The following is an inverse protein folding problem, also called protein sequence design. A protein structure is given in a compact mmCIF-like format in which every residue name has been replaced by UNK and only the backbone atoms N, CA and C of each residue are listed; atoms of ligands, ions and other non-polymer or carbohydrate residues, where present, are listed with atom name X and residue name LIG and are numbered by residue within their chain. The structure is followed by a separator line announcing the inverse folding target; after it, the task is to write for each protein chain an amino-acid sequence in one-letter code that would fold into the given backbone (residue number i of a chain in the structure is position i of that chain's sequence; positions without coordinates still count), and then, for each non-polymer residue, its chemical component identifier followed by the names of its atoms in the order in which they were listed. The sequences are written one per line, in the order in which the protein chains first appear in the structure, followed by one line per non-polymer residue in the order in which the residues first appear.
data_IF_518537667348
#
_entry.id   IF_518537667348
#
_cell.length_a   1.000
_cell.length_b   1.000
_cell.length_c   1.000
_cell.angle_alpha   90.00
_cell.angle_beta   90.00
_cell.angle_gamma   90.00
#
_symmetry.space_group_name_H-M   'P 1'
#
loop_
_entity.id
_entity.type
_entity.pdbx_description
1 polymer ?
#
# COMPACT_ATOMS: atom_id res chain seq x y z
N UNK A 1 -14.45 8.23 33.68
CA UNK A 1 -13.99 6.97 33.39
C UNK A 1 -14.17 7.20 31.90
N UNK A 2 -12.96 7.51 31.18
CA UNK A 2 -12.86 7.66 29.58
C UNK A 2 -13.29 6.25 29.19
N UNK A 3 -14.42 6.33 28.06
CA UNK A 3 -15.05 5.61 27.28
C UNK A 3 -14.35 4.69 26.30
N UNK A 4 -14.14 3.33 26.23
CA UNK A 4 -13.02 2.85 25.50
C UNK A 4 -13.66 3.21 24.21
N UNK A 5 -12.99 3.70 23.12
CA UNK A 5 -13.31 4.03 21.57
C UNK A 5 -13.47 3.12 20.77
N UNK A 6 -14.17 2.72 20.61
CA UNK A 6 -15.23 1.38 19.30
C UNK A 6 -13.95 1.77 17.58
N UNK A 7 -13.48 0.54 17.75
CA UNK A 7 -12.47 0.70 16.40
C UNK A 7 -13.32 -0.65 15.45
N UNK A 8 -13.43 -0.44 14.04
CA UNK A 8 -13.51 -1.03 13.11
C UNK A 8 -12.05 -1.43 12.07
N UNK A 9 -11.89 -2.42 11.97
CA UNK A 9 -10.71 -2.83 11.38
C UNK A 9 -11.38 -2.75 9.23
N UNK A 10 -11.34 -2.57 8.69
CA UNK A 10 -11.64 -2.85 7.40
C UNK A 10 -10.52 -3.34 6.38
N UNK A 11 -10.52 -4.34 5.84
CA UNK A 11 -9.82 -4.82 4.96
C UNK A 11 -10.44 -5.35 3.23
N UNK A 12 -9.19 -4.74 2.48
CA UNK A 12 -9.76 -5.46 1.25
C UNK A 12 -8.96 -6.39 0.63
N UNK A 13 -9.72 -7.16 -0.10
CA UNK A 13 -8.85 -8.34 -0.57
C UNK A 13 -9.69 -8.93 -1.84
N UNK A 14 -8.56 -9.69 -2.79
CA UNK A 14 -8.98 -10.37 -3.75
C UNK A 14 -8.02 -11.56 -3.91
N UNK A 15 -7.87 -12.72 -3.74
CA UNK A 15 -7.31 -14.01 -3.78
C UNK A 15 -6.07 -14.21 -3.14
N UNK A 16 -6.62 -14.01 -1.60
CA UNK A 16 -5.71 -13.92 -0.80
C UNK A 16 -5.64 -14.78 0.22
N UNK A 17 -6.04 -16.05 -0.12
CA UNK A 17 -5.94 -17.18 1.05
C UNK A 17 -4.84 -17.42 1.89
N UNK A 18 -3.82 -16.69 1.43
CA UNK A 18 -2.33 -17.33 2.17
C UNK A 18 -2.22 -16.13 2.80
N UNK A 19 -2.41 -14.84 3.00
CA UNK A 19 -2.21 -13.78 3.79
C UNK A 19 -3.04 -13.66 4.49
N UNK A 20 -4.61 -13.47 3.80
CA UNK A 20 -5.55 -12.73 5.13
C UNK A 20 -5.71 -13.27 6.16
N UNK A 21 -5.83 -14.57 6.20
CA UNK A 21 -5.55 -15.44 8.16
C UNK A 21 -4.94 -14.62 9.08
N UNK A 22 -3.59 -14.25 8.73
CA UNK A 22 -2.53 -13.38 9.53
C UNK A 22 -3.07 -11.86 9.85
N UNK A 23 -3.68 -11.37 8.94
CA UNK A 23 -4.19 -10.25 8.93
C UNK A 23 -5.18 -10.27 9.45
N UNK A 24 -6.18 -10.94 9.48
CA UNK A 24 -7.61 -10.39 10.42
C UNK A 24 -6.81 -11.35 12.08
N UNK A 25 -6.14 -11.95 12.14
CA UNK A 25 -5.22 -12.14 13.40
C UNK A 25 -4.95 -11.20 13.47
N UNK A 26 -4.03 -10.38 13.52
CA UNK A 26 -3.70 -9.24 13.80
C UNK A 26 -4.86 -8.40 14.43
N UNK A 27 -5.84 -7.92 13.82
CA UNK A 27 -6.84 -7.03 14.19
C UNK A 27 -7.83 -7.27 15.14
N UNK A 28 -7.72 -8.74 15.46
CA UNK A 28 -9.01 -9.24 16.44
C UNK A 28 -9.21 -8.54 17.51
N UNK A 29 -8.50 -7.64 18.03
CA UNK A 29 -8.23 -6.36 19.51
C UNK A 29 -8.98 -5.45 18.64
N UNK A 30 -9.86 -5.77 17.92
CA UNK A 30 -10.80 -4.41 16.92
C UNK A 30 -12.37 -5.16 17.64
N UNK A 31 -13.29 -4.38 17.55
CA UNK A 31 -14.81 -4.14 17.92
C UNK A 31 -15.68 -5.01 16.49
N UNK A 32 -15.03 -4.56 15.49
CA UNK A 32 -15.78 -5.11 14.50
C UNK A 32 -14.13 -5.14 12.91
N UNK A 33 -14.29 -6.12 12.57
CA UNK A 33 -13.60 -6.44 10.99
C UNK A 33 -14.69 -6.61 10.07
N UNK A 34 -14.53 -5.60 8.83
CA UNK A 34 -15.10 -5.77 7.76
C UNK A 34 -13.96 -6.40 7.02
N UNK A 35 -14.23 -7.25 5.95
CA UNK A 35 -13.85 -7.92 4.52
C UNK A 35 -14.30 -7.30 3.83
N UNK A 36 -13.99 -6.44 2.70
CA UNK A 36 -14.18 -6.22 1.54
C UNK A 36 -13.86 -7.06 0.09
N UNK A 37 -14.80 -7.85 -0.08
CA UNK A 37 -13.61 -8.82 -1.27
C UNK A 37 -14.48 -8.42 -2.96
N UNK A 38 -13.09 -8.83 -4.05
CA UNK A 38 -13.57 -7.95 -5.15
C UNK A 38 -13.91 -8.66 -6.06
N UNK A 39 -14.42 -10.23 -5.52
CA UNK A 39 -14.37 -11.73 -6.63
C UNK A 39 -14.03 -12.71 -6.67
N UNK A 40 -13.10 -12.82 -5.04
CA UNK A 40 -11.98 -13.70 -5.30
C UNK A 40 -12.57 -15.08 -5.25
N UNK A 41 -11.95 -16.14 -5.79
CA UNK A 41 -12.04 -17.23 -6.56
C UNK A 41 -11.49 -18.05 -5.77
N UNK A 42 -10.51 -18.19 -5.06
CA UNK A 42 -9.87 -19.48 -3.53
C UNK A 42 -10.79 -19.04 -2.64
N UNK A 43 -10.32 -19.58 -1.33
CA UNK A 43 -10.90 -19.96 -0.03
C UNK A 43 -10.33 -18.24 0.19
N UNK A 44 -10.21 -17.25 0.02
CA UNK A 44 -10.40 -16.02 1.02
C UNK A 44 -11.54 -15.75 0.88
N UNK A 45 -12.46 -15.84 0.79
CA UNK A 45 -14.09 -15.59 1.56
C UNK A 45 -14.43 -16.66 2.18
N UNK A 46 -14.24 -17.61 1.90
CA UNK A 46 -14.19 -18.95 3.48
C UNK A 46 -13.75 -18.56 4.70
N UNK A 47 -12.05 -18.29 4.59
CA UNK A 47 -11.62 -17.71 5.35
C UNK A 47 -11.63 -16.06 6.04
N UNK A 48 -12.37 -15.23 5.54
CA UNK A 48 -13.12 -13.95 6.29
C UNK A 48 -14.08 -14.41 7.13
N UNK A 49 -15.09 -15.44 6.50
CA UNK A 49 -16.26 -15.70 7.51
C UNK A 49 -15.77 -16.51 8.22
N UNK A 50 -14.54 -17.38 8.40
CA UNK A 50 -14.50 -18.51 9.65
C UNK A 50 -13.90 -18.20 10.46
N UNK A 51 -13.15 -16.23 10.43
CA UNK A 51 -12.47 -15.25 10.99
C UNK A 51 -13.46 -14.39 11.86
N UNK A 52 -14.67 -14.91 11.85
CA UNK A 52 -16.25 -13.90 12.11
C UNK A 52 -15.86 -12.57 11.75
N UNK A 53 -15.09 -12.43 10.05
CA UNK A 53 -15.52 -10.91 9.45
C UNK A 53 -17.00 -10.39 8.95
N UNK A 54 -17.64 -9.74 8.84
CA UNK A 54 -18.30 -9.38 8.33
C UNK A 54 -17.89 -9.00 6.77
N UNK A 55 -18.47 -10.03 5.78
CA UNK A 55 -17.98 -9.79 4.77
C UNK A 55 -18.91 -9.11 3.28
N UNK A 56 -18.33 -8.13 2.52
CA UNK A 56 -18.84 -7.52 1.40
C UNK A 56 -18.34 -8.24 0.51
N UNK A 57 -19.06 -8.30 -0.75
CA UNK A 57 -19.06 -8.73 -2.26
C UNK A 57 -18.69 -7.41 -3.02
N UNK A 58 -18.39 -6.50 -3.77
CA UNK A 58 -17.80 -5.56 -4.35
C UNK A 58 -17.04 -5.63 -5.89
N UNK A 59 -18.24 -6.62 -6.64
CA UNK A 59 -16.93 -6.79 -7.68
C UNK A 59 -18.25 -6.23 -9.26
N UNK A 60 -17.91 -5.98 -10.00
CA UNK A 60 -16.34 -5.70 -10.60
C UNK A 60 -15.46 -5.03 -9.73
N UNK A 61 -14.00 -5.47 -10.18
CA UNK A 61 -13.26 -4.20 -8.94
C UNK A 61 -13.59 -2.87 -9.70
N UNK A 62 -13.89 -1.87 -8.72
CA UNK A 62 -14.03 -0.26 -9.57
C UNK A 62 -12.63 0.39 -9.04
N UNK A 63 -11.62 -0.30 -8.78
CA UNK A 63 -10.37 0.58 -8.35
C UNK A 63 -9.88 0.86 -7.10
N UNK A 64 -8.56 0.60 -6.46
CA UNK A 64 -8.45 0.41 -5.25
C UNK A 64 -9.19 1.76 -4.15
N UNK A 65 -8.78 3.19 -4.74
CA UNK A 65 -9.76 3.97 -4.09
C UNK A 65 -11.39 3.91 -3.73
N UNK A 66 -11.65 3.48 -4.56
CA UNK A 66 -13.45 3.24 -4.63
C UNK A 66 -13.64 1.97 -3.93
N UNK A 67 -12.97 1.15 -3.97
CA UNK A 67 -13.05 -0.12 -3.57
C UNK A 67 -12.82 0.11 -1.72
N UNK A 68 -11.69 1.03 -1.15
CA UNK A 68 -11.53 1.02 -0.04
C UNK A 68 -12.44 2.15 0.85
N UNK A 69 -12.88 2.91 0.07
CA UNK A 69 -13.86 3.57 0.06
C UNK A 69 -15.20 2.92 1.13
N UNK A 70 -15.84 1.72 0.31
CA UNK A 70 -16.52 0.94 0.27
C UNK A 70 -16.56 0.32 1.60
N UNK A 71 -15.33 -0.38 1.87
CA UNK A 71 -14.80 -0.81 3.03
C UNK A 71 -14.80 0.04 4.58
N UNK A 72 -14.32 1.53 4.03
CA UNK A 72 -14.46 2.45 5.12
C UNK A 72 -16.17 3.01 5.74
N UNK A 73 -16.73 2.71 3.97
CA UNK A 73 -18.23 3.30 4.43
C UNK A 73 -19.28 1.98 5.04
N UNK A 74 -18.56 1.05 4.83
CA UNK A 74 -19.14 -0.08 5.42
C UNK A 74 -19.38 -0.45 6.90
N UNK A 75 -17.95 0.42 7.55
CA UNK A 75 -18.07 0.41 8.97
C UNK A 75 -18.73 0.91 9.64
N UNK A 76 -19.13 0.45 11.09
CA UNK A 76 -20.35 0.73 11.63
C UNK A 76 -19.41 2.22 13.28
N UNK A 77 -18.46 1.86 13.42
CA UNK A 77 -17.95 2.53 14.18
C UNK A 77 -16.79 3.76 13.15
N UNK A 78 -16.93 5.03 14.12
CA UNK A 78 -16.63 6.26 13.33
C UNK A 78 -15.10 6.16 13.39
N UNK A 79 -13.83 5.68 14.15
CA UNK A 79 -12.46 5.35 13.97
C UNK A 79 -12.47 3.47 13.44
N UNK A 80 -11.56 4.01 11.96
CA UNK A 80 -11.19 2.77 11.40
C UNK A 80 -9.85 2.42 11.33
N UNK A 81 -9.24 1.34 11.17
CA UNK A 81 -8.18 0.56 11.00
C UNK A 81 -7.84 -0.23 9.52
N UNK A 82 -7.54 0.78 8.87
CA UNK A 82 -7.79 0.23 7.04
C UNK A 82 -6.41 -0.61 6.89
N UNK A 83 -6.45 -1.51 6.36
CA UNK A 83 -5.62 -2.89 6.55
C UNK A 83 -5.63 -2.87 4.75
N UNK A 84 -4.42 -3.35 4.01
CA UNK A 84 -4.63 -4.60 2.99
C UNK A 84 -4.66 -5.84 3.43
N UNK A 85 -4.45 -6.77 2.91
CA UNK A 85 -4.52 -8.64 3.32
C UNK A 85 -3.44 -8.92 3.45
N UNK A 86 -2.07 -8.35 3.01
CA UNK A 86 -0.76 -8.59 3.01
C UNK A 86 0.14 -7.51 4.27
N UNK A 87 -1.19 -6.82 5.06
CA UNK A 87 -0.37 -6.13 6.35
C UNK A 87 -0.86 -6.70 7.57
N UNK A 88 -0.02 -6.39 8.21
CA UNK A 88 -0.45 -7.19 10.15
C UNK A 88 -0.37 -6.14 10.93
N UNK A 89 -0.84 -5.89 11.87
CA UNK A 89 -0.67 -5.31 13.19
C UNK A 89 0.30 -5.83 14.16
N UNK A 90 1.41 -5.30 14.15
CA UNK A 90 2.55 -6.34 15.48
C UNK A 90 2.00 -5.94 16.77
N UNK A 91 2.28 -7.16 17.42
CA UNK A 91 1.83 -6.72 19.11
C UNK A 91 2.17 -5.17 19.52
N UNK A 92 3.15 -4.67 19.65
CA UNK A 92 3.83 -3.26 19.58
C UNK A 92 2.45 -2.06 18.93
N UNK A 93 2.26 -2.69 18.06
CA UNK A 93 1.29 -1.40 17.43
C UNK A 93 0.47 -1.29 17.95
N UNK A 94 -0.50 -2.65 18.28
CA UNK A 94 -1.82 -2.80 18.62
C UNK A 94 -1.68 -2.05 20.01
N UNK A 95 -0.64 -2.49 20.95
CA UNK A 95 -0.62 -1.75 22.36
C UNK A 95 -0.70 -0.28 22.26
N UNK A 96 -0.32 0.58 21.55
CA UNK A 96 -0.37 1.67 20.87
C UNK A 96 -1.49 2.27 20.91
N UNK A 97 -1.92 1.46 19.53
CA UNK A 97 -3.65 1.70 19.15
C UNK A 97 -4.72 1.57 20.04
N UNK A 98 -4.09 0.55 21.56
CA UNK A 98 -4.93 0.31 22.82
C UNK A 98 -4.87 1.52 23.92
N UNK A 99 -3.50 2.02 23.88
CA UNK A 99 -3.76 3.17 24.73
C UNK A 99 -4.06 4.28 24.18
N UNK A 100 -4.31 4.73 22.84
CA UNK A 100 -5.17 5.90 22.05
C UNK A 100 -6.37 5.59 22.57
N UNK A 101 -7.01 4.54 22.42
CA UNK A 101 -8.65 4.10 22.58
C UNK A 101 -8.78 4.51 23.54
N UNK A 102 -7.72 4.09 24.71
CA UNK A 102 -8.43 4.16 26.45
C UNK A 102 -8.32 5.66 26.55
N UNK A 103 -7.62 6.59 26.02
CA UNK A 103 -6.97 8.05 26.05
C UNK A 103 -8.55 9.04 25.57
N UNK A 104 -8.75 8.29 24.67
CA UNK A 104 -9.47 8.71 23.65
C UNK A 104 -8.55 8.88 22.38
N UNK A 105 -8.59 9.35 20.60
CA UNK A 105 -7.92 10.04 20.05
C UNK A 105 -8.27 11.69 19.80
N UNK A 106 -6.54 11.92 20.17
CA UNK A 106 -6.19 13.05 20.27
C UNK A 106 -6.07 14.33 18.39
N UNK A 107 -5.92 13.36 17.68
CA UNK A 107 -6.10 13.70 16.06
C UNK A 107 -7.22 13.36 15.39
N UNK A 108 -7.61 13.48 14.00
CA UNK A 108 -8.29 12.94 13.24
C UNK A 108 -8.00 12.06 12.72
N UNK A 109 -6.30 11.65 12.60
CA UNK A 109 -6.17 10.32 11.65
C UNK A 109 -4.33 10.28 12.39
N UNK A 110 -4.13 9.28 11.85
CA UNK A 110 -3.07 8.79 12.18
C UNK A 110 -1.70 8.10 11.35
N UNK A 111 -0.54 8.38 11.07
CA UNK A 111 0.82 8.15 9.96
C UNK A 111 1.07 6.88 10.76
N UNK A 112 1.36 5.74 10.49
CA UNK A 112 1.91 4.69 10.76
C UNK A 112 3.25 3.99 9.52
N UNK A 113 4.06 3.90 10.75
CA UNK A 113 5.51 3.43 9.83
C UNK A 113 5.25 1.68 9.12
N UNK A 114 5.45 1.87 7.66
CA UNK A 114 5.19 0.65 7.31
C UNK A 114 6.68 -0.26 6.76
N UNK A 115 6.99 -1.66 7.70
CA UNK A 115 8.03 -2.20 7.18
C UNK A 115 7.42 -3.18 6.34
N UNK A 116 8.45 -3.20 4.89
CA UNK A 116 8.31 -4.34 4.19
C UNK A 116 9.08 -5.68 4.36
N UNK A 117 8.33 -6.91 4.97
CA UNK A 117 9.37 -8.16 4.78
C UNK A 117 9.72 -8.65 3.22
N UNK A 118 10.79 -8.76 2.67
CA UNK A 118 10.79 -9.30 1.86
C UNK A 118 12.62 -10.16 1.93
N UNK A 119 12.73 -10.89 0.46
CA UNK A 119 14.05 -11.59 0.13
C UNK A 119 14.09 -12.19 2.19
N UNK A 120 13.35 -12.82 2.60
CA UNK A 120 13.82 -13.42 3.96
C UNK A 120 14.13 -12.10 4.98
N UNK A 121 13.71 -10.76 5.26
CA UNK A 121 14.60 -10.07 5.86
C UNK A 121 13.43 -8.66 5.87
N UNK A 122 13.38 -7.85 6.78
CA UNK A 122 13.18 -6.44 7.32
C UNK A 122 13.30 -5.61 6.51
N UNK A 123 13.23 -4.78 5.79
CA UNK A 123 14.00 -3.89 4.49
C UNK A 123 13.90 -2.71 5.82
N UNK A 124 14.39 -2.26 6.38
CA UNK A 124 14.35 -1.14 7.40
C UNK A 124 15.28 -0.08 6.86
N UNK A 125 15.23 0.31 5.59
CA UNK A 125 16.25 1.03 5.09
C UNK A 125 15.20 0.85 3.10
N UNK A 126 16.68 2.18 2.40
CA UNK A 126 16.13 2.34 1.34
C UNK A 126 14.53 3.26 1.61
N UNK A 127 13.66 3.98 0.16
CA UNK A 127 12.83 4.31 -0.06
C UNK A 127 11.37 3.51 0.37
N UNK A 128 11.71 2.29 0.70
CA UNK A 128 10.69 1.33 1.30
C UNK A 128 10.59 1.92 2.66
N UNK A 129 11.60 2.16 3.58
CA UNK A 129 11.12 2.61 4.95
C UNK A 129 11.89 3.71 5.42
N UNK A 130 11.13 4.97 6.27
CA UNK A 130 9.71 4.53 6.80
C UNK A 130 8.99 4.64 5.70
N UNK A 131 7.76 4.17 5.40
CA UNK A 131 6.84 4.76 4.57
C UNK A 131 5.59 4.57 5.45
N UNK A 132 5.26 5.83 5.76
CA UNK A 132 4.05 6.08 6.21
C UNK A 132 2.84 6.53 6.28
N UNK A 133 2.04 5.74 6.35
CA UNK A 133 0.78 5.67 6.01
C UNK A 133 -0.62 5.80 6.73
N UNK A 134 -1.13 7.00 6.55
CA UNK A 134 -2.27 7.03 7.39
C UNK A 134 -3.45 5.78 7.31
N UNK A 135 -3.30 4.63 8.61
CA UNK A 135 -4.32 3.81 8.32
C UNK A 135 -5.15 3.79 9.29
N UNK A 136 -5.00 4.61 10.38
CA UNK A 136 -5.92 5.02 11.76
C UNK A 136 -6.90 6.18 11.23
N UNK A 137 -8.03 5.89 11.10
CA UNK A 137 -8.41 7.63 11.23
C UNK A 137 -10.40 7.54 11.72
N UNK A 138 -10.42 8.76 11.38
CA UNK A 138 -11.93 9.03 11.94
C UNK A 138 -12.40 9.26 10.53
N UNK A 139 -13.89 8.21 10.03
CA UNK A 139 -13.83 8.30 8.53
C UNK A 139 -15.06 9.07 8.24
N UNK A 140 -15.51 10.21 9.13
CA UNK A 140 -16.29 11.18 9.19
C UNK A 140 -15.51 12.07 8.60
N UNK A 141 -14.31 12.59 9.18
CA UNK A 141 -13.50 13.35 8.76
C UNK A 141 -12.29 12.83 7.42
N UNK A 142 -12.37 11.56 7.57
CA UNK A 142 -11.13 11.10 6.23
C UNK A 142 -12.19 10.40 5.43
N UNK A 143 -11.05 10.26 4.26
CA UNK A 143 -11.34 9.16 2.97
C UNK A 143 -9.86 8.60 2.65
N UNK A 144 -10.53 8.01 1.83
CA UNK A 144 -9.58 7.64 0.36
C UNK A 144 -9.67 8.35 -0.83
N UNK A 145 -8.54 9.29 -0.92
CA UNK A 145 -8.65 9.78 -2.22
C UNK A 145 -7.43 9.60 -3.20
N UNK A 146 -7.10 10.36 -4.70
CA UNK A 146 -6.04 9.97 -5.66
C UNK A 146 -6.44 9.31 -6.45
N UNK A 147 -5.42 8.77 -7.49
CA UNK A 147 -5.49 8.46 -8.96
C UNK A 147 -4.64 7.13 -8.65
N UNK A 148 -4.59 6.29 -10.09
CA UNK A 148 -4.43 4.85 -10.25
C UNK A 148 -3.46 4.48 -9.41
N UNK A 149 -2.12 5.44 -9.17
CA UNK A 149 -0.88 5.07 -8.26
C UNK A 149 -0.19 5.72 -6.95
N UNK A 150 -1.33 6.72 -6.71
CA UNK A 150 -1.00 7.93 -5.53
C UNK A 150 -2.36 7.82 -4.67
N UNK A 151 -2.78 6.47 -4.16
CA UNK A 151 -3.95 7.13 -3.28
C UNK A 151 -3.47 6.96 -2.12
N UNK A 152 -4.26 7.50 -1.35
CA UNK A 152 -3.73 8.29 0.39
C UNK A 152 -4.92 8.27 0.77
N UNK A 153 -4.93 8.49 2.26
CA UNK A 153 -6.31 8.80 3.05
C UNK A 153 -5.88 10.56 3.44
N UNK A 154 -7.31 10.86 2.86
CA UNK A 154 -7.06 12.77 3.22
C UNK A 154 -7.98 12.75 4.19
N UNK A 155 -7.73 13.18 5.31
CA UNK A 155 -8.12 13.91 6.86
C UNK A 155 -8.02 15.06 6.90
N UNK A 156 -9.55 15.97 7.53
CA UNK A 156 -9.92 17.14 8.10
C UNK A 156 -9.51 17.47 8.54
N UNK A 157 -8.18 17.79 9.08
CA UNK A 157 -7.40 17.74 10.89
C UNK A 157 -6.17 17.61 11.09
N UNK A 158 -5.72 17.94 12.35
CA UNK A 158 -4.41 17.57 12.82
C UNK A 158 -4.57 15.71 12.53
N UNK A 159 -2.94 15.81 12.19
CA UNK A 159 -2.55 14.21 12.24
C UNK A 159 -1.35 13.68 12.65
N UNK A 160 -1.51 12.74 13.51
CA UNK A 160 -0.68 11.99 14.24
C UNK A 160 0.56 11.11 13.76
N UNK A 161 1.60 10.37 14.57
CA UNK A 161 2.29 9.58 14.29
C UNK A 161 2.53 8.24 15.28
N UNK A 162 2.18 7.48 14.64
CA UNK A 162 2.65 6.02 15.52
C UNK A 162 3.85 5.73 15.33
N UNK A 163 4.46 5.00 16.24
CA UNK A 163 5.79 4.86 16.43
C UNK A 163 6.44 3.07 15.88
N UNK A 164 5.41 2.39 15.90
CA UNK A 164 5.27 0.95 16.08
C UNK A 164 5.10 0.92 14.48
N UNK A 165 5.50 0.03 13.65
CA UNK A 165 5.81 -0.52 12.74
C UNK A 165 4.23 -1.33 12.44
N UNK A 166 3.60 -1.25 11.23
CA UNK A 166 2.54 -2.15 10.86
C UNK A 166 3.76 -2.76 9.77
N UNK A 167 3.77 -4.22 9.85
CA UNK A 167 4.15 -5.00 8.79
C UNK A 167 3.52 -5.38 7.37
N UNK A 168 4.37 -5.10 6.43
CA UNK A 168 3.74 -5.38 4.88
C UNK A 168 4.62 -6.34 3.92
N UNK A 169 4.02 -7.47 3.14
CA UNK A 169 4.24 -8.80 2.62
C UNK A 169 4.12 -8.45 1.28
N UNK A 170 4.73 -7.16 0.36
CA UNK A 170 3.95 -7.20 -0.93
C UNK A 170 4.55 -7.75 -1.90
N UNK A 171 6.01 -8.69 -1.56
CA UNK A 171 5.74 -9.58 -2.79
C UNK A 171 6.13 -10.99 -2.07
N UNK A 172 6.34 -12.11 -3.08
CA UNK A 172 6.30 -13.48 -2.52
C UNK A 172 7.68 -14.09 -2.87
N UNK A 173 8.24 -13.51 -3.92
CA UNK A 173 9.51 -13.52 -4.53
C UNK A 173 9.63 -12.06 -5.81
N UNK A 174 11.16 -12.43 -6.68
CA UNK A 174 11.56 -11.70 -7.37
C UNK A 174 10.19 -11.60 -8.74
N UNK A 175 10.11 -12.58 -9.27
CA UNK A 175 9.21 -12.69 -9.99
C UNK A 175 7.90 -11.93 -9.45
N UNK A 176 7.22 -12.17 -8.79
CA UNK A 176 6.01 -11.55 -8.26
C UNK A 176 6.41 -10.24 -8.15
N UNK A 177 7.64 -9.55 -7.86
CA UNK A 177 8.13 -8.05 -7.70
C UNK A 177 8.03 -7.44 -9.58
N UNK A 178 8.82 -8.21 -10.53
CA UNK A 178 8.82 -7.70 -11.43
C UNK A 178 7.64 -7.86 -12.57
N UNK A 179 6.60 -8.56 -12.13
CA UNK A 179 4.91 -8.29 -12.60
C UNK A 179 4.56 -7.25 -12.32
N UNK A 180 4.89 -6.94 -10.90
CA UNK A 180 3.96 -5.54 -10.30
C UNK A 180 5.20 -4.47 -11.08
N UNK A 181 5.89 -4.64 -10.73
CA UNK A 181 6.96 -3.23 -11.62
C UNK A 181 6.43 -2.86 -13.13
N UNK A 182 6.23 -4.33 -13.87
CA UNK A 182 5.83 -4.55 -15.16
C UNK A 182 4.46 -3.39 -15.26
N UNK A 183 3.44 -3.78 -14.46
CA UNK A 183 2.44 -2.91 -14.47
C UNK A 183 1.90 -1.53 -13.76
N UNK A 184 2.55 -1.45 -12.80
CA UNK A 184 3.16 -0.19 -12.39
C UNK A 184 3.85 0.40 -13.00
N UNK A 185 4.13 0.41 -13.92
CA UNK A 185 5.27 1.40 -14.63
C UNK A 185 4.98 1.58 -16.25
N UNK A 186 3.69 0.76 -16.26
CA UNK A 186 2.65 0.84 -17.78
C UNK A 186 1.76 1.98 -17.05
N UNK A 187 1.20 1.83 -16.11
CA UNK A 187 0.09 2.62 -15.81
C UNK A 187 0.58 3.95 -15.58
N UNK A 188 1.73 4.24 -14.68
CA UNK A 188 2.06 5.34 -14.40
C UNK A 188 2.77 6.43 -15.52
N UNK A 189 3.63 5.08 -16.58
CA UNK A 189 3.67 5.78 -18.56
C UNK A 189 2.56 6.51 -19.27
N UNK A 190 1.35 5.37 -19.45
CA UNK A 190 0.37 5.52 -19.98
C UNK A 190 -0.29 7.35 -19.00
N UNK A 191 -0.44 7.47 -17.86
CA UNK A 191 -0.59 8.82 -16.86
C UNK A 191 -0.14 10.00 -17.48
N UNK A 192 1.58 9.91 -17.19
CA UNK A 192 2.54 10.58 -17.39
C UNK A 192 2.47 11.40 -18.89
N UNK A 193 2.29 10.21 -20.22
CA UNK A 193 2.14 10.64 -21.01
C UNK A 193 0.63 11.65 -21.71
N UNK A 194 -0.56 11.38 -20.71
CA UNK A 194 -1.73 11.96 -20.73
C UNK A 194 -1.35 13.41 -20.28
N UNK A 195 -0.77 13.34 -19.20
CA UNK A 195 -0.37 14.72 -18.53
C UNK A 195 0.80 15.80 -19.83
N UNK A 196 0.88 14.98 -20.49
CA UNK A 196 2.16 16.30 -21.80
C UNK A 196 3.23 15.51 -21.34
N UNK A 197 3.70 14.75 -20.28
CA UNK A 197 5.35 14.01 -19.70
C UNK A 197 6.02 14.02 -20.91
N UNK A 198 7.25 14.27 -21.38
CA UNK A 198 8.41 13.62 -22.26
C UNK A 198 9.52 13.46 -21.60
N UNK A 199 10.40 12.58 -21.96
CA UNK A 199 11.75 11.98 -21.46
C UNK A 199 12.58 11.77 -22.18
N UNK A 200 13.68 11.73 -21.90
CA UNK A 200 15.03 11.81 -23.06
C UNK A 200 16.11 10.77 -22.42
N UNK A 201 16.84 9.95 -23.37
CA UNK A 201 18.06 8.87 -22.48
C UNK A 201 18.67 9.89 -21.72
N UNK A 202 19.06 11.18 -21.63
CA UNK A 202 19.84 11.84 -20.66
C UNK A 202 19.08 11.74 -19.43
N UNK A 203 18.03 12.22 -19.24
CA UNK A 203 17.02 12.04 -18.28
C UNK A 203 17.04 10.66 -17.93
N UNK A 204 16.83 9.48 -18.43
CA UNK A 204 16.74 8.37 -18.07
C UNK A 204 17.58 7.77 -17.36
N UNK A 205 18.85 7.70 -17.74
CA UNK A 205 20.10 7.08 -17.64
C UNK A 205 20.53 8.25 -16.03
N UNK A 206 20.50 9.40 -15.81
CA UNK A 206 20.51 9.85 -14.45
C UNK A 206 19.43 9.70 -13.12
N UNK A 207 18.60 9.49 -13.66
CA UNK A 207 17.34 9.02 -12.99
C UNK A 207 17.37 7.74 -12.25
N UNK A 208 17.81 6.48 -12.97
CA UNK A 208 17.86 5.45 -12.70
C UNK A 208 19.60 5.47 -11.91
N UNK A 209 20.93 6.20 -12.18
CA UNK A 209 21.60 6.16 -11.43
C UNK A 209 21.88 6.89 -9.92
N UNK A 210 20.73 7.43 -10.06
CA UNK A 210 20.19 8.55 -8.64
C UNK A 210 19.56 7.48 -8.09
N UNK A 211 18.84 7.15 -8.36
CA UNK A 211 17.10 6.25 -7.92
C UNK A 211 18.11 4.62 -7.18
N UNK A 212 19.52 4.53 -7.80
CA UNK A 212 20.59 3.24 -6.84
C UNK A 212 21.27 3.49 -5.98
N UNK A 213 21.60 4.74 -6.28
CA UNK A 213 22.44 5.60 -5.27
C UNK A 213 22.07 5.95 -4.50
N UNK A 214 21.00 7.08 -3.97
CA UNK A 214 19.69 7.51 -2.85
C UNK A 214 19.06 6.25 -2.40
N UNK A 215 19.07 4.86 -2.72
CA UNK A 215 18.52 3.88 -2.16
C UNK A 215 19.92 3.34 -1.41
N UNK A 216 20.90 2.72 -1.86
CA UNK A 216 21.63 1.73 -1.86
C UNK A 216 22.70 2.64 -0.55
N UNK A 217 23.28 3.92 -1.19
CA UNK A 217 24.58 4.90 -0.69
C UNK A 217 23.35 5.51 0.87
N UNK A 218 22.89 6.51 -0.17
CA UNK A 218 22.08 7.46 0.80
C UNK A 218 21.25 7.17 1.84
N UNK A 219 20.32 6.45 1.30
CA UNK A 219 19.55 5.52 1.99
C UNK A 219 20.01 4.46 3.00
N UNK A 220 21.09 4.13 2.82
CA UNK A 220 21.57 3.14 3.98
C UNK A 220 21.57 1.43 3.27
N UNK A 221 21.00 1.13 1.99
CA UNK A 221 20.64 -0.07 1.32
C UNK A 221 22.01 -0.75 1.86
N UNK A 222 22.95 -0.51 1.71
CA UNK A 222 24.03 -1.64 1.94
C UNK A 222 24.27 -2.10 3.13
N UNK A 223 23.81 -1.36 4.48
CA UNK A 223 23.40 -2.28 5.46
C UNK A 223 22.25 -3.70 5.63
N UNK A 224 21.59 -3.99 4.43
CA UNK A 224 20.86 -4.72 4.02
C UNK A 224 21.62 -5.63 3.12
N UNK A 225 22.61 -5.58 3.18
CA UNK A 225 24.06 -6.78 2.51
C UNK A 225 23.18 -6.95 1.29
N UNK A 226 22.87 -8.23 0.74
CA UNK A 226 22.47 -8.66 -0.46
C UNK A 226 21.02 -7.83 -0.91
N UNK A 227 20.24 -8.43 0.00
CA UNK A 227 18.57 -7.86 -0.30
C UNK A 227 18.72 -6.18 -0.96
N UNK A 228 19.70 -5.19 0.11
CA UNK A 228 19.91 -3.88 -0.37
C UNK A 228 20.23 -3.68 -1.78
N UNK A 229 21.23 -4.34 -1.72
CA UNK A 229 21.73 -4.56 -3.27
C UNK A 229 20.33 -5.04 -4.44
N UNK A 230 20.06 -5.77 -4.34
CA UNK A 230 18.48 -6.29 -4.93
C UNK A 230 17.32 -5.45 -5.13
N UNK A 231 16.95 -4.45 -3.77
CA UNK A 231 15.90 -3.57 -3.64
C UNK A 231 16.48 -2.30 -4.33
N UNK A 232 17.94 -2.23 -4.28
CA UNK A 232 18.52 -0.76 -4.81
C UNK A 232 18.32 -0.65 -6.27
N UNK A 233 18.36 -1.64 -6.96
CA UNK A 233 19.01 -2.12 -8.21
C UNK A 233 17.05 -2.38 -8.96
N UNK A 234 16.01 -2.89 -8.43
CA UNK A 234 14.77 -2.94 -8.72
C UNK A 234 14.37 -1.31 -8.62
N UNK A 235 14.63 -0.75 -7.59
CA UNK A 235 14.26 0.41 -7.48
C UNK A 235 14.97 1.27 -8.35
N UNK A 236 15.76 1.21 -8.77
CA UNK A 236 16.93 1.78 -10.29
C UNK A 236 15.97 1.14 -11.51
N UNK A 237 15.69 0.06 -11.81
CA UNK A 237 15.06 -0.77 -13.03
C UNK A 237 13.85 0.03 -13.20
N UNK A 238 12.96 -0.16 -12.03
CA UNK A 238 11.32 0.67 -11.99
C UNK A 238 11.02 2.16 -12.55
N UNK A 239 12.32 2.78 -12.13
CA UNK A 239 12.70 3.86 -12.44
C UNK A 239 12.74 4.29 -13.78
N UNK A 240 13.88 3.28 -14.22
CA UNK A 240 14.48 2.96 -15.83
C UNK A 240 13.04 2.54 -16.28
N UNK A 241 12.11 1.46 -16.45
CA UNK A 241 11.06 1.01 -17.20
C UNK A 241 10.15 2.47 -17.11
N UNK A 242 9.75 2.65 -16.63
CA UNK A 242 8.70 3.76 -16.45
C UNK A 242 8.55 4.44 -17.48
N UNK A 243 10.01 4.79 -17.46
CA UNK A 243 10.56 6.21 -18.08
C UNK A 243 10.79 5.67 -19.60
N UNK A 244 11.60 4.79 -19.95
CA UNK A 244 11.07 3.78 -20.91
C UNK A 244 10.40 3.70 -21.95
N UNK A 245 8.99 3.09 -21.09
CA UNK A 245 7.31 2.97 -21.31
C UNK A 245 6.93 4.54 -21.63
N UNK A 246 7.43 5.61 -20.92
CA UNK A 246 6.84 6.85 -21.89
C UNK A 246 7.81 7.39 -22.62
N UNK A 247 8.55 7.27 -22.81
CA UNK A 247 9.60 7.23 -24.66
C UNK A 247 8.69 7.16 -25.63
N UNK A 248 8.28 5.25 -24.91
CA UNK A 248 7.90 4.26 -26.03
C UNK A 248 6.39 5.00 -26.94
N UNK A 249 5.95 5.32 -25.74
CA UNK A 249 4.47 6.00 -25.91
C UNK A 249 4.65 7.68 -26.89
N UNK A 250 5.94 8.33 -26.29
CA UNK A 250 6.19 9.30 -27.29
C UNK A 250 6.53 9.26 -28.83
N UNK A 251 7.25 8.02 -28.78
CA UNK A 251 7.07 7.82 -30.06
C UNK A 251 6.18 7.23 -31.08
N UNK A 252 5.57 6.36 -30.52
CA UNK A 252 4.69 5.39 -31.17
C UNK A 252 3.33 6.91 -31.57
N UNK A 253 3.11 7.73 -30.72
CA UNK A 253 2.25 8.93 -31.05
C UNK A 253 2.98 9.87 -32.06
N UNK A 254 4.36 9.84 -32.47
CA UNK A 254 5.07 10.43 -33.97
C UNK A 254 5.26 9.56 -35.13
N UNK A 255 4.69 8.82 -35.14
CA UNK A 255 4.76 7.38 -36.05
C UNK A 255 2.92 6.69 -36.65
N UNK A 256 2.92 7.85 -37.43
CA UNK A 256 1.46 7.05 -38.12
C UNK A 256 1.72 5.58 -38.36
N UNK A 257 1.25 4.32 -37.55
CA UNK A 257 0.83 3.41 -38.10
C UNK A 257 1.98 2.96 -39.68
N UNK A 258 2.60 2.06 -39.86
CA UNK A 258 2.81 1.80 -41.28
C UNK A 258 1.91 1.44 -41.54
N UNK A 259 1.14 1.70 -42.49
CA UNK A 259 -0.25 0.62 -43.36
C UNK A 259 0.38 -0.36 -43.53
N UNK A 260 0.05 -1.70 -42.98
CA UNK A 260 0.34 -2.87 -43.40
C UNK A 260 -1.00 -4.00 -43.22
#
# INVERSE_FOLDING_TARGET
MTEWTPLSAVVITQDEEARLPAALESVRFCDEVVVVDSGSTDRTLEIARAAGARVLLNSPWPGFVAQRNVAVEAARHDWVLALDADERVTPALREEIQALRARGFDQVGYRIPRAAFYLGRWIRATDWYPDPQIRLFDRTRGRWEGALVHESVSVRGPVGHLRSDLEHYPYENIGHHLRKIDRYTELWAAQAFAEGRRTGIPEMLASCAWAFLRNYVWKHGFTLGSAGVTVSTLNAYYTYVKLAKLQELARGDGRGRPAG
#
